data_IF_807765940739
#
_entry.id   IF_807765940739
#
_cell.length_a   1.000
_cell.length_b   1.000
_cell.length_c   1.000
_cell.angle_alpha   90.00
_cell.angle_beta   90.00
_cell.angle_gamma   90.00
#
_symmetry.space_group_name_H-M   'P 1'
#
loop_
_entity.id
_entity.type
_entity.pdbx_description
1 polymer ?
#
# COMPACT_ATOMS: atom_id res chain seq x y z
N UNK A 1 -39.34 -29.62 -19.06
CA UNK A 1 -39.20 -30.14 -18.70
C UNK A 1 -37.36 -30.31 -18.74
N UNK A 2 -36.99 -28.99 -19.36
CA UNK A 2 -35.13 -29.03 -19.07
C UNK A 2 -34.91 -27.69 -18.09
N UNK A 3 -35.29 -27.22 -17.20
CA UNK A 3 -35.04 -26.02 -16.24
C UNK A 3 -33.94 -27.07 -15.28
N UNK A 4 -34.72 -28.42 -15.35
CA UNK A 4 -33.69 -28.93 -13.79
C UNK A 4 -32.56 -29.85 -14.19
N UNK A 5 -32.19 -29.88 -15.48
CA UNK A 5 -30.78 -30.13 -15.47
C UNK A 5 -29.40 -29.34 -15.68
N UNK A 6 -30.00 -28.17 -15.84
CA UNK A 6 -29.18 -26.74 -16.24
C UNK A 6 -28.51 -26.53 -13.97
N UNK A 7 -29.23 -26.67 -13.59
CA UNK A 7 -28.78 -26.55 -12.05
C UNK A 7 -27.98 -27.88 -11.68
N UNK A 8 -28.36 -29.21 -11.75
CA UNK A 8 -27.50 -29.77 -11.02
C UNK A 8 -25.55 -30.18 -11.72
N UNK A 9 -25.61 -29.47 -13.07
CA UNK A 9 -24.01 -29.38 -13.47
C UNK A 9 -23.71 -27.86 -12.95
N UNK A 10 -24.24 -27.08 -12.61
CA UNK A 10 -23.42 -26.39 -11.48
C UNK A 10 -23.35 -26.73 -10.30
N UNK A 11 -24.43 -27.56 -9.53
CA UNK A 11 -24.07 -27.88 -8.42
C UNK A 11 -22.80 -28.74 -8.40
N UNK A 12 -22.45 -29.31 -9.11
CA UNK A 12 -21.38 -30.66 -9.58
C UNK A 12 -19.95 -29.83 -9.47
N UNK A 13 -20.08 -28.83 -9.95
CA UNK A 13 -18.90 -27.68 -10.37
C UNK A 13 -18.39 -27.22 -8.62
N UNK A 14 -19.50 -26.96 -7.89
CA UNK A 14 -19.12 -26.67 -6.76
C UNK A 14 -18.60 -27.43 -5.69
N UNK A 15 -18.95 -28.92 -5.90
CA UNK A 15 -18.58 -30.03 -5.08
C UNK A 15 -17.26 -30.70 -5.46
N UNK A 16 -16.43 -30.20 -6.08
CA UNK A 16 -14.88 -30.78 -6.88
C UNK A 16 -13.92 -30.28 -6.02
N UNK A 17 -13.81 -29.22 -5.71
CA UNK A 17 -13.10 -28.45 -4.67
C UNK A 17 -12.84 -28.59 -3.08
N UNK A 18 -13.30 -29.70 -3.00
CA UNK A 18 -12.50 -29.70 -0.92
C UNK A 18 -12.03 -31.08 -0.98
N UNK A 19 -11.01 -31.14 -1.41
CA UNK A 19 -10.12 -31.78 -0.55
C UNK A 19 -8.47 -31.54 -0.80
N UNK A 20 -7.93 -30.64 0.63
CA UNK A 20 -6.86 -30.31 0.65
C UNK A 20 -6.32 -31.24 2.01
N UNK A 21 -5.50 -32.05 1.62
CA UNK A 21 -4.89 -32.65 2.36
C UNK A 21 -4.43 -31.98 3.79
N UNK A 22 -4.36 -32.38 4.95
CA UNK A 22 -3.23 -31.62 5.93
C UNK A 22 -2.21 -33.20 6.26
N UNK A 23 -1.37 -32.09 5.80
CA UNK A 23 0.29 -32.82 5.93
C UNK A 23 0.61 -32.67 8.08
N UNK A 24 0.39 -33.75 8.19
CA UNK A 24 0.90 -33.53 9.92
C UNK A 24 2.73 -33.39 9.59
N UNK A 25 2.50 -32.39 10.16
CA UNK A 25 4.77 -32.16 10.25
C UNK A 25 5.07 -32.98 11.91
N UNK A 26 5.43 -34.64 11.63
CA UNK A 26 5.84 -35.25 12.65
C UNK A 26 6.85 -34.45 13.35
N UNK A 27 7.01 -34.27 14.46
CA UNK A 27 8.31 -33.57 15.42
C UNK A 27 9.08 -34.84 15.79
N UNK A 28 10.30 -34.77 15.42
CA UNK A 28 11.14 -36.30 15.73
C UNK A 28 11.97 -35.39 17.01
N UNK A 29 11.90 -35.82 18.21
CA UNK A 29 12.46 -35.74 19.10
C UNK A 29 13.76 -37.23 19.09
N UNK A 30 15.12 -36.03 19.56
CA UNK A 30 16.22 -36.86 19.48
C UNK A 30 17.11 -36.52 21.01
N UNK A 31 17.09 -37.94 21.44
CA UNK A 31 17.65 -38.17 23.13
C UNK A 31 18.87 -37.90 22.83
N UNK A 32 19.70 -37.91 23.61
CA UNK A 32 21.21 -38.20 24.57
C UNK A 32 22.44 -37.99 24.20
N UNK A 33 22.48 -37.01 25.19
CA UNK A 33 24.36 -36.90 25.59
C UNK A 33 24.70 -36.18 27.14
N UNK A 34 24.93 -37.15 28.10
CA UNK A 34 25.26 -36.99 29.38
C UNK A 34 26.26 -36.78 29.28
N UNK A 35 27.31 -35.77 29.88
CA UNK A 35 28.57 -35.70 30.31
C UNK A 35 28.20 -34.62 31.49
N UNK A 36 28.61 -35.34 32.28
CA UNK A 36 28.27 -34.35 34.45
C UNK A 36 29.78 -33.80 34.28
N UNK A 37 30.04 -32.79 34.88
CA UNK A 37 30.70 -32.06 35.28
C UNK A 37 30.75 -31.34 36.56
N UNK A 38 30.74 -31.60 38.08
CA UNK A 38 30.41 -31.26 39.28
C UNK A 38 31.65 -30.18 39.43
N UNK A 39 30.37 -28.98 40.31
CA UNK A 39 30.81 -27.84 41.10
C UNK A 39 31.82 -27.16 40.72
N UNK A 40 31.15 -25.60 41.50
CA UNK A 40 31.53 -25.38 42.76
C UNK A 40 30.49 -24.02 42.80
N UNK A 41 29.77 -24.09 44.17
CA UNK A 41 29.03 -23.49 45.07
C UNK A 41 29.79 -22.53 45.47
N UNK A 42 29.49 -21.04 44.85
CA UNK A 42 29.87 -19.78 45.78
C UNK A 42 28.66 -18.83 45.55
N UNK A 43 28.44 -18.72 47.20
CA UNK A 43 26.89 -17.88 47.65
C UNK A 43 28.04 -16.65 47.93
N UNK A 44 27.92 -15.67 46.57
CA UNK A 44 27.81 -14.30 47.50
C UNK A 44 26.50 -13.37 46.69
N UNK A 45 26.00 -12.77 48.18
CA UNK A 45 25.01 -11.83 47.95
C UNK A 45 25.60 -10.31 47.30
N UNK A 46 24.18 -10.37 46.49
CA UNK A 46 24.43 -9.60 45.49
C UNK A 46 23.21 -8.57 45.52
N UNK A 47 23.90 -7.70 46.48
CA UNK A 47 22.61 -5.84 46.44
C UNK A 47 22.09 -5.69 45.06
N UNK A 48 20.43 -5.67 44.87
CA UNK A 48 20.21 -5.55 44.16
C UNK A 48 20.81 -4.14 42.80
N UNK A 49 21.42 -3.88 42.12
CA UNK A 49 21.84 -2.66 41.34
C UNK A 49 20.86 -2.68 40.64
N UNK A 50 20.02 -1.62 40.94
CA UNK A 50 19.32 -0.93 39.96
C UNK A 50 19.68 -0.74 38.34
N UNK A 51 18.44 -1.18 37.66
CA UNK A 51 18.38 -1.16 36.02
C UNK A 51 19.02 0.09 35.85
N UNK A 52 19.97 0.12 35.41
CA UNK A 52 20.49 1.58 34.59
C UNK A 52 19.59 1.52 33.34
N UNK A 53 18.82 2.32 32.66
CA UNK A 53 18.26 2.21 31.80
C UNK A 53 19.11 2.24 30.59
N UNK A 54 19.00 1.03 29.66
CA UNK A 54 19.83 1.55 28.69
C UNK A 54 19.74 2.31 27.79
N UNK A 55 20.50 3.09 27.75
CA UNK A 55 20.55 4.13 26.81
C UNK A 55 20.56 3.96 25.29
N UNK A 56 19.24 3.99 24.63
CA UNK A 56 18.92 3.99 23.53
C UNK A 56 20.41 4.73 22.36
N UNK A 57 20.55 3.91 21.58
CA UNK A 57 21.86 4.66 21.05
C UNK A 57 21.24 5.84 20.39
N UNK A 58 22.26 7.47 20.99
CA UNK A 58 21.47 8.47 19.76
C UNK A 58 21.55 8.09 18.50
N UNK A 59 20.61 8.39 17.74
CA UNK A 59 20.09 8.60 16.12
C UNK A 59 21.45 9.52 15.44
N UNK A 60 21.87 10.57 16.31
CA UNK A 60 22.67 11.55 16.14
C UNK A 60 23.64 11.69 15.09
N UNK A 61 24.17 10.22 15.10
CA UNK A 61 25.66 9.97 14.21
C UNK A 61 25.05 9.80 12.51
N UNK A 62 24.05 9.02 12.71
CA UNK A 62 23.06 8.36 11.25
C UNK A 62 22.38 9.46 10.76
N UNK A 63 21.76 10.71 11.11
CA UNK A 63 20.73 11.69 10.66
C UNK A 63 21.61 12.81 9.72
N UNK A 64 21.74 13.01 8.73
CA UNK A 64 22.09 14.35 7.77
C UNK A 64 21.08 15.54 7.78
N UNK A 65 21.45 16.84 8.26
CA UNK A 65 20.22 17.26 8.03
C UNK A 65 20.62 18.50 7.55
N UNK A 66 19.99 19.61 6.41
CA UNK A 66 20.12 20.66 6.36
C UNK A 66 18.54 21.50 6.08
N UNK A 67 19.38 23.22 6.20
CA UNK A 67 18.15 24.07 5.81
C UNK A 67 18.73 25.36 5.58
N UNK A 68 18.28 25.94 4.20
CA UNK A 68 18.19 27.29 4.09
C UNK A 68 17.92 28.18 5.09
N UNK A 69 16.92 28.52 5.68
CA UNK A 69 16.44 30.12 6.26
C UNK A 69 17.68 29.69 7.91
N UNK A 70 16.79 28.43 8.03
CA UNK A 70 17.16 27.90 9.67
C UNK A 70 17.34 26.87 10.34
N UNK A 71 18.63 26.23 11.05
CA UNK A 71 18.19 25.45 12.18
C UNK A 71 18.50 25.80 13.66
N UNK A 72 17.21 25.13 14.40
CA UNK A 72 16.71 25.48 15.29
C UNK A 72 16.79 24.15 16.49
N UNK A 73 17.52 24.30 17.55
CA UNK A 73 17.61 23.18 18.27
C UNK A 73 17.53 23.20 19.54
N UNK A 74 16.37 22.66 19.65
CA UNK A 74 15.68 22.63 21.57
C UNK A 74 16.19 22.11 22.40
N UNK A 75 16.98 22.23 23.41
CA UNK A 75 17.37 21.33 24.14
C UNK A 75 16.91 20.81 25.34
N UNK A 76 15.66 21.38 25.32
CA UNK A 76 14.40 21.19 26.68
C UNK A 76 13.46 20.29 26.33
N UNK A 77 13.59 20.47 24.82
CA UNK A 77 12.51 19.49 24.34
C UNK A 77 13.04 18.35 23.62
N UNK A 78 14.05 18.43 23.42
CA UNK A 78 14.96 17.38 22.11
C UNK A 78 14.49 17.49 21.17
N UNK A 79 14.11 18.61 20.47
CA UNK A 79 13.77 18.69 18.94
C UNK A 79 14.93 19.43 18.37
N UNK A 80 15.02 19.12 17.23
CA UNK A 80 15.75 20.02 15.94
C UNK A 80 14.17 20.82 14.78
N UNK A 81 14.40 21.74 14.58
CA UNK A 81 13.46 22.19 13.40
C UNK A 81 14.42 22.85 12.46
N UNK A 82 14.40 22.16 11.28
CA UNK A 82 14.84 23.14 9.78
C UNK A 82 13.76 23.21 9.29
N UNK A 83 13.71 24.93 9.18
CA UNK A 83 13.04 25.80 8.42
C UNK A 83 13.77 26.01 6.91
N UNK A 84 12.72 26.30 5.68
CA UNK A 84 12.88 26.19 4.30
C UNK A 84 13.42 25.40 3.66
N UNK A 85 13.76 24.72 2.71
CA UNK A 85 14.11 24.25 1.71
C UNK A 85 15.06 22.79 2.74
N UNK A 86 14.28 22.64 3.72
CA UNK A 86 14.86 21.61 4.86
C UNK A 86 15.14 19.89 4.22
N UNK A 87 16.38 19.23 4.47
CA UNK A 87 16.50 18.10 3.74
C UNK A 87 16.81 17.64 5.13
N UNK A 88 16.59 16.11 5.06
CA UNK A 88 17.22 15.33 5.84
C UNK A 88 17.24 13.81 5.45
N UNK A 89 18.14 13.18 5.55
CA UNK A 89 18.85 12.12 5.05
C UNK A 89 19.39 10.81 6.14
N UNK A 90 18.54 9.51 6.11
CA UNK A 90 18.56 8.64 7.12
C UNK A 90 19.22 7.35 6.40
N UNK A 91 19.71 7.00 6.08
CA UNK A 91 19.92 6.03 5.84
C UNK A 91 20.08 5.41 3.94
N UNK A 92 19.05 4.97 3.49
CA UNK A 92 18.07 4.97 1.94
C UNK A 92 17.04 5.92 2.43
N UNK A 93 16.68 6.54 3.40
CA UNK A 93 15.61 7.63 3.04
C UNK A 93 16.00 9.35 3.05
N UNK A 94 15.11 9.89 2.01
CA UNK A 94 15.76 11.36 2.16
C UNK A 94 14.43 12.11 2.00
N UNK A 95 14.26 12.89 3.29
CA UNK A 95 13.28 13.59 3.39
C UNK A 95 13.32 15.01 3.05
N UNK A 96 12.49 16.12 1.65
CA UNK A 96 13.01 16.97 1.23
C UNK A 96 11.35 18.19 2.10
N UNK A 97 11.76 19.00 2.70
CA UNK A 97 10.17 19.95 2.91
C UNK A 97 10.14 21.17 3.42
N UNK A 98 9.58 21.94 3.72
CA UNK A 98 9.62 23.10 3.81
C UNK A 98 9.87 23.59 5.88
N UNK A 99 9.14 22.35 5.97
CA UNK A 99 9.67 22.25 7.67
C UNK A 99 9.72 20.89 8.10
N UNK A 100 11.16 20.61 8.32
CA UNK A 100 11.07 19.32 9.28
C UNK A 100 10.99 19.70 10.85
N UNK A 101 10.67 18.56 11.42
CA UNK A 101 10.78 18.60 13.12
C UNK A 101 11.14 17.59 13.49
N UNK A 102 12.45 17.43 13.96
CA UNK A 102 13.49 15.37 14.24
C UNK A 102 12.74 15.92 15.60
N UNK A 103 12.30 14.88 16.35
CA UNK A 103 11.92 14.89 17.90
C UNK A 103 12.79 13.96 18.57
N UNK A 104 14.09 13.70 18.91
CA UNK A 104 14.74 12.69 19.66
C UNK A 104 14.20 12.09 20.83
N UNK A 105 13.48 12.50 21.40
CA UNK A 105 12.87 11.50 22.63
C UNK A 105 11.99 10.85 22.05
N UNK A 106 11.20 10.38 21.00
CA UNK A 106 10.32 9.83 20.59
C UNK A 106 10.96 8.79 19.39
N UNK A 107 12.12 9.11 18.78
CA UNK A 107 12.85 9.25 17.10
C UNK A 107 12.06 9.07 16.12
N UNK A 108 10.99 10.28 16.32
CA UNK A 108 10.14 10.80 15.08
C UNK A 108 10.51 11.79 14.42
N UNK A 109 10.39 11.97 13.21
CA UNK A 109 10.57 13.01 12.30
C UNK A 109 8.84 13.39 11.60
N UNK A 110 8.68 14.59 11.76
CA UNK A 110 7.80 15.00 11.38
C UNK A 110 7.92 15.75 10.18
N UNK A 111 7.58 15.99 8.65
CA UNK A 111 7.30 17.30 7.95
C UNK A 111 6.61 17.31 7.52
N UNK A 112 5.99 18.90 6.83
CA UNK A 112 4.99 19.40 6.30
C UNK A 112 5.41 21.18 5.54
N UNK A 113 4.20 21.23 4.83
CA UNK A 113 4.62 22.93 3.92
C UNK A 113 4.89 23.61 5.23
N UNK A 114 5.35 24.94 4.31
CA UNK A 114 5.57 26.25 5.02
C UNK A 114 4.31 27.10 4.80
N UNK A 115 4.29 28.44 5.35
CA UNK A 115 3.37 29.17 5.08
C UNK A 115 4.19 30.50 4.00
N UNK A 116 4.07 31.01 2.97
CA UNK A 116 4.69 32.06 2.30
C UNK A 116 3.89 33.32 2.47
N UNK A 117 3.57 34.21 3.01
CA UNK A 117 2.68 35.37 2.80
C UNK A 117 2.41 35.87 1.32
N UNK A 118 3.16 35.03 0.43
CA UNK A 118 2.57 35.81 -1.45
C UNK A 118 1.72 34.22 -1.86
N UNK A 119 2.52 33.30 -1.77
CA UNK A 119 1.74 32.14 -2.61
C UNK A 119 1.23 30.85 -1.35
N UNK A 120 1.20 31.05 -0.33
CA UNK A 120 0.19 30.36 0.89
C UNK A 120 1.19 29.27 1.14
N UNK A 121 0.66 27.81 1.63
CA UNK A 121 1.19 27.09 1.34
C UNK A 121 2.33 26.44 0.90
N UNK A 122 3.54 26.46 0.59
CA UNK A 122 4.11 25.91 -0.21
C UNK A 122 5.34 24.69 0.14
N UNK A 123 6.42 24.55 -0.33
CA UNK A 123 7.20 23.19 -0.42
C UNK A 123 6.81 22.43 0.55
N UNK A 124 5.69 21.29 -0.29
CA UNK A 124 5.27 20.24 -0.20
C UNK A 124 6.75 19.33 0.15
N UNK A 125 6.31 18.06 1.24
CA UNK A 125 6.93 17.28 1.59
C UNK A 125 7.17 16.12 0.76
N UNK A 126 8.50 15.89 -0.05
CA UNK A 126 9.02 15.22 -0.68
C UNK A 126 9.44 13.66 0.07
N UNK A 127 8.74 12.85 0.07
CA UNK A 127 9.82 11.48 0.66
C UNK A 127 9.88 10.65 0.02
N UNK A 128 11.69 10.36 -0.28
CA UNK A 128 12.37 9.12 -0.56
C UNK A 128 12.02 7.89 -0.58
N UNK A 129 12.16 6.30 -0.39
CA UNK A 129 12.64 5.33 -0.30
C UNK A 129 12.61 4.34 -1.15
N UNK A 130 13.61 4.55 -1.10
CA UNK A 130 14.89 3.50 -1.63
C UNK A 130 14.20 3.83 -3.52
N UNK A 131 13.33 2.94 -4.66
CA UNK A 131 12.65 3.70 -5.68
C UNK A 131 11.40 4.18 -5.58
N UNK A 132 10.80 4.28 -4.65
CA UNK A 132 9.56 4.94 -4.23
C UNK A 132 9.47 6.32 -3.88
N UNK A 133 9.02 7.23 -4.49
CA UNK A 133 8.56 8.20 -4.45
C UNK A 133 7.39 8.87 -3.69
N UNK A 134 7.19 9.53 -2.74
CA UNK A 134 5.91 10.26 -2.09
C UNK A 134 5.65 11.39 -1.47
N UNK A 135 4.50 12.00 -2.74
CA UNK A 135 4.60 13.68 -2.32
C UNK A 135 3.28 14.17 -1.49
N UNK A 136 3.61 13.76 -0.14
CA UNK A 136 2.73 13.99 0.74
C UNK A 136 2.53 15.64 1.44
N UNK A 137 1.59 15.93 1.86
CA UNK A 137 1.15 17.18 2.52
C UNK A 137 1.60 17.26 3.69
N UNK A 138 1.57 16.29 4.59
CA UNK A 138 2.55 16.22 5.77
C UNK A 138 2.90 14.57 6.23
N UNK A 139 3.75 14.59 6.78
CA UNK A 139 4.58 12.57 6.98
C UNK A 139 4.91 12.82 8.33
N UNK A 140 4.64 11.67 9.13
CA UNK A 140 5.31 11.64 10.61
C UNK A 140 5.97 10.46 10.20
N UNK A 141 7.04 9.90 10.46
CA UNK A 141 7.87 8.67 10.70
C UNK A 141 8.64 8.35 12.24
N UNK A 142 8.32 7.51 12.51
CA UNK A 142 9.39 6.80 13.85
C UNK A 142 10.68 6.13 13.07
N UNK A 143 12.00 6.27 13.65
CA UNK A 143 13.09 5.92 12.85
C UNK A 143 13.03 4.46 13.61
N UNK A 144 12.82 4.03 14.54
CA UNK A 144 13.08 3.05 15.19
C UNK A 144 11.99 2.06 14.37
N UNK A 145 10.35 2.41 14.56
CA UNK A 145 9.56 1.15 14.25
C UNK A 145 9.62 0.86 12.86
N UNK A 146 10.03 2.30 11.88
CA UNK A 146 10.23 2.20 10.12
C UNK A 146 8.73 2.50 10.28
N UNK A 147 7.85 3.06 10.93
CA UNK A 147 6.32 3.43 10.63
C UNK A 147 6.26 4.56 9.82
N UNK A 148 5.10 5.27 9.66
CA UNK A 148 4.69 6.52 9.31
C UNK A 148 3.52 6.17 9.03
N UNK A 149 3.21 7.70 9.79
CA UNK A 149 1.97 8.31 8.53
C UNK A 149 1.63 9.53 7.75
N UNK A 150 1.20 9.38 6.94
CA UNK A 150 1.40 9.96 6.28
C UNK A 150 0.22 11.06 5.39
N UNK A 151 -0.22 11.59 5.18
CA UNK A 151 -1.78 12.15 4.73
C UNK A 151 -1.63 12.90 3.56
N UNK A 152 -2.64 12.89 2.75
CA UNK A 152 -2.86 13.59 1.47
C UNK A 152 -1.70 13.51 0.64
N UNK A 153 -1.54 12.17 0.31
CA UNK A 153 -0.07 11.70 -0.79
C UNK A 153 -0.35 11.38 -2.17
N UNK A 154 0.03 11.72 -2.62
CA UNK A 154 0.02 11.33 -4.43
C UNK A 154 1.04 10.51 -4.95
N UNK A 155 1.41 8.66 -5.41
CA UNK A 155 2.31 8.25 -6.02
C UNK A 155 1.85 7.80 -6.83
N UNK A 156 3.06 7.80 -8.07
CA UNK A 156 2.68 6.94 -8.93
C UNK A 156 3.24 5.54 -9.58
N UNK A 157 2.50 4.73 -9.69
CA UNK A 157 3.32 3.26 -10.06
C UNK A 157 2.48 2.46 -11.06
N UNK A 158 3.29 2.08 -11.58
CA UNK A 158 3.08 0.94 -12.83
C UNK A 158 1.77 2.24 -13.63
N UNK A 159 2.20 3.50 -14.17
CA UNK A 159 0.95 3.84 -15.04
C UNK A 159 -0.32 4.34 -14.34
N UNK A 160 -0.50 3.99 -12.71
CA UNK A 160 -1.66 3.81 -12.47
C UNK A 160 -1.13 5.18 -10.68
N UNK A 161 -2.07 6.33 -10.75
CA UNK A 161 -1.96 7.02 -9.95
C UNK A 161 -2.95 7.09 -8.92
N UNK A 162 -2.06 7.27 -7.48
CA UNK A 162 -2.67 6.43 -6.23
C UNK A 162 -2.89 8.26 -5.40
N UNK A 163 -4.04 8.68 -5.36
CA UNK A 163 -3.84 9.46 -4.27
C UNK A 163 -4.93 8.74 -3.22
N UNK A 164 -3.97 9.19 -2.08
CA UNK A 164 -4.74 9.04 -0.73
C UNK A 164 -4.51 10.19 0.50
N UNK A 165 -6.03 10.07 0.88
CA UNK A 165 -6.15 10.63 2.15
C UNK A 165 -5.41 10.26 2.93
N UNK A 166 -4.96 9.19 3.84
CA UNK A 166 -4.43 8.75 4.71
C UNK A 166 -3.38 7.45 4.47
N UNK A 167 -2.50 7.44 4.83
CA UNK A 167 -1.59 6.46 4.01
C UNK A 167 -1.04 5.93 5.89
N UNK A 168 -0.93 4.59 6.12
CA UNK A 168 -0.46 3.97 7.25
C UNK A 168 0.48 3.06 6.98
N UNK A 169 1.57 3.31 6.68
CA UNK A 169 3.07 2.37 6.93
C UNK A 169 3.12 1.88 7.95
N UNK A 170 3.03 0.54 7.91
CA UNK A 170 3.07 -0.40 8.92
C UNK A 170 4.71 -1.02 9.08
N UNK A 171 5.25 -1.19 7.71
CA UNK A 171 6.89 -1.82 7.64
C UNK A 171 7.05 -1.49 5.71
N UNK A 172 8.11 -1.98 5.48
CA UNK A 172 8.30 -1.65 4.42
C UNK A 172 7.59 -2.40 3.11
N UNK A 173 7.14 -3.54 3.33
CA UNK A 173 5.92 -4.27 2.77
C UNK A 173 4.54 -4.32 2.54
N UNK A 174 3.80 -3.56 4.08
CA UNK A 174 2.55 -3.42 4.02
C UNK A 174 2.37 -2.01 4.20
N UNK A 175 1.54 -1.13 3.48
CA UNK A 175 0.75 -0.07 4.06
C UNK A 175 -0.38 -0.33 4.06
N UNK A 176 -1.62 0.34 4.81
CA UNK A 176 -2.73 0.54 5.15
C UNK A 176 -3.34 2.16 4.32
N UNK A 177 -3.80 1.90 3.59
CA UNK A 177 -4.42 3.15 2.88
C UNK A 177 -6.02 3.01 3.25
N UNK A 178 -6.20 4.53 3.34
CA UNK A 178 -7.89 4.96 3.61
C UNK A 178 -8.43 6.10 2.30
N UNK A 179 -9.92 6.15 2.18
CA UNK A 179 -10.24 7.27 1.50
C UNK A 179 -9.41 7.85 -0.07
N UNK A 180 -8.81 6.60 -0.65
CA UNK A 180 -8.08 6.93 -1.96
C UNK A 180 -8.52 6.70 -3.37
N UNK A 181 -8.14 7.33 -4.17
CA UNK A 181 -8.38 7.33 -6.07
C UNK A 181 -7.25 7.08 -6.45
N UNK A 182 -7.91 5.80 -7.54
CA UNK A 182 -6.75 5.33 -8.30
C UNK A 182 -7.29 5.48 -9.82
N UNK A 183 -7.05 5.57 -10.51
CA UNK A 183 -6.72 6.44 -11.94
C UNK A 183 -5.80 5.82 -12.79
N UNK A 184 -6.01 5.36 -14.16
CA UNK A 184 -5.21 5.71 -14.78
C UNK A 184 -5.50 6.55 -16.45
N UNK A 185 -6.44 7.44 -15.92
CA UNK A 185 -6.15 8.53 -16.85
C UNK A 185 -4.97 9.51 -16.62
N UNK A 186 -4.89 10.47 -18.47
CA UNK A 186 -4.12 10.83 -18.97
C UNK A 186 -3.87 12.67 -17.90
N UNK A 187 -5.11 12.92 -17.48
CA UNK A 187 -4.85 14.28 -16.46
C UNK A 187 -4.91 13.33 -15.17
N UNK A 188 -4.28 12.87 -14.34
CA UNK A 188 -4.35 12.39 -13.08
C UNK A 188 -5.09 13.13 -11.97
N UNK A 189 -4.96 14.73 -12.14
CA UNK A 189 -5.36 15.84 -11.25
C UNK A 189 -7.25 16.19 -11.64
N UNK A 190 -7.61 15.83 -12.69
CA UNK A 190 -9.15 16.20 -13.64
C UNK A 190 -9.20 14.74 -14.18
N UNK A 191 -8.91 13.78 -13.17
CA UNK A 191 -8.87 12.21 -14.24
C UNK A 191 -10.84 12.07 -14.55
N UNK A 192 -10.71 11.45 -15.48
CA UNK A 192 -11.88 11.23 -16.95
C UNK A 192 -12.69 10.40 -15.83
N UNK A 193 -12.45 9.16 -14.93
CA UNK A 193 -12.93 8.33 -14.23
C UNK A 193 -11.90 7.90 -13.06
N UNK A 194 -12.21 7.77 -12.05
CA UNK A 194 -11.45 6.80 -11.16
C UNK A 194 -12.25 5.85 -10.47
N UNK A 195 -11.01 5.14 -9.83
CA UNK A 195 -12.16 4.15 -8.69
C UNK A 195 -11.87 4.43 -7.30
N UNK A 196 -12.78 5.45 -6.31
CA UNK A 196 -12.68 5.40 -5.18
C UNK A 196 -12.82 4.49 -4.00
N UNK A 197 -11.83 3.83 -3.43
CA UNK A 197 -11.47 3.22 -2.19
C UNK A 197 -11.38 3.92 -0.87
N UNK A 198 -12.52 3.14 -0.33
CA UNK A 198 -12.36 3.53 1.03
C UNK A 198 -11.51 3.06 2.50
N UNK A 199 -11.05 1.74 1.80
CA UNK A 199 -9.84 0.69 2.80
C UNK A 199 -9.27 -0.22 1.92
N UNK A 200 -7.97 0.20 1.81
CA UNK A 200 -7.42 -0.93 0.93
C UNK A 200 -5.67 -1.44 2.36
N UNK A 201 -5.05 -2.68 1.79
CA UNK A 201 -4.34 -2.47 1.93
C UNK A 201 -3.04 -2.77 0.66
N UNK A 202 -1.86 -2.11 0.48
CA UNK A 202 -1.07 -1.88 -0.29
C UNK A 202 0.29 -2.70 -0.48
N UNK A 203 0.92 -3.65 -1.06
CA UNK A 203 2.23 -4.05 -1.03
C UNK A 203 2.69 -3.44 -2.50
N UNK A 204 3.73 -2.59 -1.97
CA UNK A 204 5.06 -1.83 -3.15
C UNK A 204 5.51 -2.74 -3.74
N UNK A 205 5.54 -2.60 -5.09
CA UNK A 205 6.10 -3.27 -6.05
C UNK A 205 5.32 -4.74 -6.11
N UNK A 206 4.00 -4.63 -5.51
CA UNK A 206 3.43 -6.16 -5.78
C UNK A 206 1.84 -6.32 -6.01
N UNK A 207 0.98 -5.45 -5.08
CA UNK A 207 -0.35 -5.04 -5.17
C UNK A 207 -1.02 -4.24 -4.41
N UNK A 208 -2.48 -4.11 -4.83
CA UNK A 208 -3.41 -3.11 -3.73
C UNK A 208 -4.43 -4.07 -3.60
N UNK A 209 -4.68 -4.56 -2.46
CA UNK A 209 -6.13 -5.14 -2.55
C UNK A 209 -6.46 -4.48 -1.34
N UNK A 210 -8.30 -3.57 -2.58
CA UNK A 210 -9.18 -2.92 -1.72
C UNK A 210 -10.38 -3.66 -1.57
N UNK A 211 -10.48 -3.19 -0.14
CA UNK A 211 -11.90 -3.23 0.01
C UNK A 211 -13.09 -2.35 -0.66
N UNK A 212 -14.57 -2.63 -0.35
CA UNK A 212 -15.39 -1.70 -0.74
C UNK A 212 -14.90 -0.49 -1.64
N UNK A 213 -15.50 -0.40 -2.99
CA UNK A 213 -14.73 0.57 -3.86
C UNK A 213 -15.64 0.74 -4.74
N UNK A 214 -15.49 2.07 -5.23
CA UNK A 214 -17.05 2.60 -6.08
C UNK A 214 -16.23 3.24 -7.60
N UNK A 215 -16.56 3.03 -8.59
CA UNK A 215 -16.42 3.53 -9.84
C UNK A 215 -17.27 4.98 -9.93
N UNK A 216 -16.41 6.10 -10.47
CA UNK A 216 -16.24 7.68 -10.49
C UNK A 216 -16.04 7.96 -12.27
N UNK A 217 -16.99 8.10 -12.79
CA UNK A 217 -16.76 8.88 -14.18
C UNK A 217 -17.36 10.04 -14.08
N UNK A 218 -16.41 11.26 -14.51
CA UNK A 218 -16.78 12.65 -14.59
C UNK A 218 -16.96 13.54 -13.57
N UNK A 219 -16.74 12.51 -12.22
CA UNK A 219 -16.63 12.61 -10.47
C UNK A 219 -18.19 12.60 -10.06
N UNK A 220 -18.92 11.85 -11.08
CA UNK A 220 -19.90 11.18 -11.01
C UNK A 220 -20.23 9.77 -10.32
N UNK A 221 -20.77 9.24 -9.19
CA UNK A 221 -20.97 7.63 -8.98
C UNK A 221 -21.42 6.79 -9.53
N UNK A 222 -20.86 6.14 -10.15
CA UNK A 222 -21.68 4.79 -11.20
C UNK A 222 -22.48 4.06 -10.55
N UNK A 223 -23.65 3.13 -10.70
CA UNK A 223 -23.81 2.50 -9.26
C UNK A 223 -23.41 0.80 -9.63
N UNK A 224 -22.06 0.83 -10.07
CA UNK A 224 -20.86 -0.32 -10.06
C UNK A 224 -20.05 -0.14 -8.78
N UNK A 225 -20.74 -0.79 -7.74
CA UNK A 225 -19.48 -1.07 -6.50
C UNK A 225 -19.12 -2.20 -6.95
N UNK A 226 -17.58 -2.40 -5.84
CA UNK A 226 -17.01 -3.52 -6.05
C UNK A 226 -16.75 -4.00 -4.58
N UNK A 227 -17.27 -5.02 -4.05
CA UNK A 227 -17.19 -5.17 -2.55
C UNK A 227 -15.26 -5.67 -2.17
N UNK A 228 -14.91 -6.03 -3.62
CA UNK A 228 -12.99 -5.79 -3.25
C UNK A 228 -12.89 -5.99 -4.38
N UNK A 229 -11.64 -5.29 -4.22
CA UNK A 229 -10.62 -4.63 -5.76
C UNK A 229 -9.29 -5.64 -5.66
N UNK A 230 -8.61 -5.96 -6.73
CA UNK A 230 -6.92 -6.81 -6.66
C UNK A 230 -6.89 -5.37 -7.87
N UNK A 231 -5.37 -4.83 -7.41
CA UNK A 231 -4.70 -4.13 -8.60
C UNK A 231 -3.57 -4.41 -8.65
N UNK A 232 -2.31 -5.43 -9.51
CA UNK A 232 -1.26 -5.74 -9.17
C UNK A 232 -0.53 -4.23 -9.56
N UNK A 233 0.52 -4.15 -8.98
CA UNK A 233 1.01 -3.11 -8.99
C UNK A 233 2.98 -3.14 -9.53
N UNK A 234 3.28 -4.55 -10.22
CA UNK A 234 4.00 -4.68 -11.15
C UNK A 234 3.70 -5.03 -12.62
N UNK A 235 4.54 -4.93 -13.33
CA UNK A 235 4.56 -4.89 -14.84
C UNK A 235 4.25 -6.62 -15.09
N UNK A 236 4.49 -7.27 -13.97
CA UNK A 236 4.48 -8.87 -14.32
C UNK A 236 3.50 -9.08 -14.69
N UNK A 237 2.58 -10.57 -15.64
CA UNK A 237 1.14 -10.58 -16.21
C UNK A 237 0.75 -11.14 -15.18
N UNK A 238 -0.25 -10.41 -14.35
CA UNK A 238 -1.07 -10.15 -13.26
C UNK A 238 -2.79 -11.12 -13.84
N UNK A 239 -3.36 -12.04 -12.77
CA UNK A 239 -4.95 -12.04 -12.84
C UNK A 239 -5.13 -11.09 -12.48
N UNK A 240 -6.32 -10.30 -13.26
CA UNK A 240 -7.26 -9.14 -12.32
C UNK A 240 -9.31 -9.04 -13.49
N UNK A 241 -9.37 -7.91 -13.15
CA UNK A 241 -10.63 -7.48 -13.64
C UNK A 241 -10.16 -6.64 -14.49
N UNK A 242 -10.53 -7.14 -16.00
CA UNK A 242 -10.84 -5.98 -17.39
C UNK A 242 -11.67 -4.64 -16.84
N UNK A 243 -11.52 -3.94 -16.97
CA UNK A 243 -12.46 -2.82 -16.89
C UNK A 243 -13.12 -2.36 -18.46
N UNK A 244 -14.56 -2.42 -18.55
CA UNK A 244 -15.11 -2.43 -19.46
C UNK A 244 -15.05 -0.97 -19.95
N UNK A 245 -15.40 -0.99 -21.54
CA UNK A 245 -15.28 0.01 -22.23
C UNK A 245 -16.86 0.67 -21.77
N UNK A 246 -17.52 2.05 -22.16
CA UNK A 246 -18.60 2.18 -22.45
C UNK A 246 -18.94 3.39 -23.62
N UNK A 247 -20.03 3.48 -23.69
CA UNK A 247 -20.59 4.29 -24.48
C UNK A 247 -21.33 4.28 -25.54
N UNK A 248 -22.38 5.04 -26.53
CA UNK A 248 -23.55 4.81 -27.22
C UNK A 248 -22.91 4.86 -28.63
N UNK A 249 -24.09 3.45 -29.21
CA UNK A 249 -24.21 3.54 -30.35
C UNK A 249 -25.89 3.97 -31.31
N UNK A 250 -25.80 4.56 -32.01
CA UNK A 250 -27.02 5.26 -32.87
C UNK A 250 -27.58 3.92 -32.84
N UNK A 251 -27.42 2.84 -33.01
CA UNK A 251 -27.96 1.36 -33.42
C UNK A 251 -28.47 0.66 -32.83
N UNK A 252 -27.48 0.24 -31.63
CA UNK A 252 -28.16 -0.41 -30.26
C UNK A 252 -27.67 0.02 -28.53
N UNK A 253 -27.73 1.48 -28.79
CA UNK A 253 -28.01 2.33 -27.61
C UNK A 253 -26.81 2.20 -27.11
N UNK A 254 -26.82 2.50 -25.71
CA UNK A 254 -25.69 2.39 -24.88
C UNK A 254 -25.26 0.94 -24.73
N UNK A 255 -23.69 1.25 -24.58
CA UNK A 255 -23.35 -0.26 -24.37
C UNK A 255 -21.87 -0.41 -23.22
N UNK A 256 -21.53 -1.21 -22.66
CA UNK A 256 -20.49 -1.64 -21.80
C UNK A 256 -20.08 -3.00 -22.71
N UNK A 257 -18.72 -2.74 -23.22
CA UNK A 257 -17.90 -3.64 -24.24
C UNK A 257 -16.72 -3.97 -23.05
N UNK A 258 -16.20 -5.27 -23.49
CA UNK A 258 -14.94 -5.77 -23.09
C UNK A 258 -14.87 -5.59 -21.54
N UNK A 259 -15.62 -5.81 -20.91
CA UNK A 259 -15.43 -6.23 -19.23
C UNK A 259 -15.53 -7.70 -19.10
N UNK A 260 -14.52 -7.65 -18.17
CA UNK A 260 -13.79 -9.37 -18.28
C UNK A 260 -12.88 -9.79 -17.07
N UNK A 261 -12.62 -10.43 -17.22
CA UNK A 261 -11.25 -11.05 -16.17
C UNK A 261 -10.62 -11.58 -16.72
N UNK A 262 -9.17 -10.82 -16.96
CA UNK A 262 -7.97 -12.00 -17.36
C UNK A 262 -7.14 -12.85 -16.12
N UNK A 263 -7.00 -14.07 -16.33
CA UNK A 263 -6.96 -15.20 -15.52
C UNK A 263 -4.97 -15.88 -16.57
N UNK A 264 -4.51 -15.65 -15.41
CA UNK A 264 -3.02 -15.64 -15.62
C UNK A 264 -2.74 -17.07 -15.07
N UNK A 265 -2.78 -18.29 -15.67
CA UNK A 265 -2.51 -19.64 -14.96
C UNK A 265 -1.39 -20.19 -14.79
N UNK A 266 -0.34 -19.47 -15.95
CA UNK A 266 1.40 -19.79 -15.63
C UNK A 266 1.85 -19.03 -16.94
N UNK A 267 3.01 -19.29 -17.14
CA UNK A 267 4.09 -18.60 -17.99
C UNK A 267 3.54 -18.88 -19.03
N UNK A 268 3.28 -19.89 -19.85
CA UNK A 268 2.73 -20.55 -21.04
C UNK A 268 1.27 -20.15 -21.30
N UNK A 269 0.72 -20.04 -20.25
CA UNK A 269 -0.89 -20.25 -20.29
C UNK A 269 -1.78 -19.49 -19.90
N UNK A 270 -2.47 -18.41 -20.41
CA UNK A 270 -3.68 -17.59 -19.90
C UNK A 270 -5.04 -17.63 -20.43
N UNK A 271 -6.05 -17.30 -19.63
CA UNK A 271 -7.17 -16.91 -20.21
C UNK A 271 -7.72 -15.54 -20.22
N UNK A 272 -8.42 -14.93 -21.32
CA UNK A 272 -9.27 -13.70 -21.14
C UNK A 272 -10.40 -14.14 -21.07
N UNK A 273 -11.59 -13.88 -20.39
CA UNK A 273 -13.31 -13.78 -20.67
C UNK A 273 -13.51 -12.46 -20.32
N UNK A 274 -14.17 -11.81 -21.50
CA UNK A 274 -14.73 -10.80 -21.39
C UNK A 274 -16.04 -10.99 -22.12
N UNK A 275 -17.08 -9.96 -21.65
CA UNK A 275 -18.33 -9.94 -22.19
C UNK A 275 -18.69 -8.07 -22.31
N UNK A 276 -19.38 -8.78 -23.86
CA UNK A 276 -20.50 -7.33 -24.38
C UNK A 276 -21.85 -7.48 -23.78
N UNK A 277 -22.61 -5.60 -23.29
CA UNK A 277 -24.21 -5.76 -22.89
C UNK A 277 -24.02 -4.76 -23.48
N UNK A 278 -25.33 -4.64 -24.69
CA UNK A 278 -26.22 -3.22 -25.02
C UNK A 278 -27.46 -2.87 -24.28
N UNK A 279 -28.00 -2.30 -23.99
CA UNK A 279 -29.69 -1.21 -23.93
C UNK A 279 -30.38 -2.26 -24.62
N UNK A 280 -30.71 -2.35 -26.03
CA UNK A 280 -31.42 -2.93 -26.69
C UNK A 280 -31.44 -4.87 -26.47
N UNK A 281 -30.71 -5.43 -25.77
CA UNK A 281 -30.55 -6.56 -25.30
C UNK A 281 -29.72 -7.42 -25.87
N UNK A 282 -29.01 -7.16 -26.80
CA UNK A 282 -27.51 -7.76 -27.29
C UNK A 282 -26.59 -7.85 -25.99
N UNK A 283 -26.10 -8.95 -25.99
CA UNK A 283 -24.56 -9.75 -25.27
C UNK A 283 -23.93 -10.18 -26.35
N UNK A 284 -22.66 -10.11 -25.44
CA UNK A 284 -21.45 -11.14 -26.30
C UNK A 284 -21.05 -11.80 -25.35
N UNK A 285 -20.29 -12.45 -25.42
CA UNK A 285 -19.30 -13.38 -24.66
C UNK A 285 -17.76 -14.34 -25.34
N UNK A 286 -16.73 -13.34 -25.17
CA UNK A 286 -15.56 -13.94 -26.10
C UNK A 286 -14.37 -14.62 -24.64
N UNK A 287 -13.86 -15.40 -25.06
CA UNK A 287 -13.11 -16.15 -24.31
C UNK A 287 -11.66 -16.47 -25.34
N UNK A 288 -10.70 -15.79 -24.89
CA UNK A 288 -9.00 -15.75 -25.26
C UNK A 288 -8.22 -16.51 -24.37
N UNK A 289 -7.24 -17.16 -25.44
CA UNK A 289 -6.49 -17.76 -24.71
C UNK A 289 -5.14 -17.90 -25.42
N UNK A 290 -4.02 -17.68 -24.92
CA UNK A 290 -2.28 -17.24 -25.49
C UNK A 290 -2.05 -18.58 -24.32
#
# INVERSE_FOLDING_TARGET
>A
LQTKSFYSVILLILFLKVSSSFAQEEVFADNQGKKDTLFVKQTQDSTSLDSIPKNKPLLLDLINYSAEDSVKIDQKTNKIRLYNKAVLTYEDMRLESGLIVLDYTTNEVYAGRIYDSINGLTQKPIFLQANNEVNPDSIRFNFDTKKALIWNSKTEQSGMNVFNNFTKKENDSVYYIKDAKVTTSADPNNPDYYIKIRKGKMVPGGKIVAGLSNIFIANVPTPIGLPFAYFPTTNDKSSGIIFPTYGESQQRGYYIQNGGYYLNVNDYFDLNLTGDYYTNGSYGLRVDTQ
#
